data_IF_470952016831
#
_entry.id   IF_470952016831
#
_cell.length_a   1.000
_cell.length_b   1.000
_cell.length_c   1.000
_cell.angle_alpha   90.00
_cell.angle_beta   90.00
_cell.angle_gamma   90.00
#
_symmetry.space_group_name_H-M   'P 1'
#
loop_
_entity.id
_entity.type
_entity.pdbx_description
1 polymer ?
#
# COMPACT_ATOMS: atom_id res chain seq x y z
N UNK A 1 9.48 14.27 -21.00
CA UNK A 1 8.86 14.38 -22.24
C UNK A 1 7.35 15.77 -21.82
N UNK A 2 7.12 15.47 -20.80
CA UNK A 2 6.18 16.64 -20.32
C UNK A 2 6.59 18.14 -21.08
N UNK A 3 7.44 18.42 -20.60
CA UNK A 3 8.30 20.27 -21.00
C UNK A 3 7.97 20.21 -22.85
N UNK A 4 8.09 19.44 -23.16
CA UNK A 4 7.91 19.50 -24.96
C UNK A 4 6.78 19.61 -25.46
N UNK A 5 5.89 18.79 -24.53
CA UNK A 5 4.27 18.41 -25.26
C UNK A 5 3.76 19.98 -24.90
N UNK A 6 4.04 20.27 -23.54
CA UNK A 6 3.48 21.60 -23.73
C UNK A 6 3.88 23.42 -24.55
N UNK A 7 5.11 22.62 -24.39
CA UNK A 7 5.87 23.57 -25.62
C UNK A 7 5.52 23.73 -27.36
N UNK A 8 5.15 22.52 -28.08
CA UNK A 8 4.46 22.36 -29.13
C UNK A 8 3.07 22.48 -29.01
N UNK A 9 2.36 22.21 -27.87
CA UNK A 9 0.92 23.21 -27.55
C UNK A 9 0.51 24.58 -27.96
N UNK A 10 1.86 25.02 -27.86
CA UNK A 10 1.92 27.06 -27.85
C UNK A 10 2.17 26.91 -29.41
N UNK A 11 2.21 26.02 -30.39
CA UNK A 11 2.55 26.15 -31.86
C UNK A 11 1.34 25.86 -32.64
N UNK A 12 0.11 25.40 -31.75
CA UNK A 12 -1.18 24.73 -32.86
C UNK A 12 -2.01 25.98 -32.73
N UNK A 13 -1.36 27.24 -32.89
CA UNK A 13 -2.64 28.14 -33.14
C UNK A 13 -1.76 28.77 -35.02
N UNK A 14 -2.08 29.70 -35.80
CA UNK A 14 -1.92 29.91 -37.37
C UNK A 14 -1.38 31.22 -37.44
N UNK A 15 -0.14 31.54 -36.57
CA UNK A 15 0.62 32.46 -36.01
C UNK A 15 1.41 32.54 -35.15
N UNK A 16 2.99 32.74 -35.49
CA UNK A 16 3.49 32.97 -34.63
C UNK A 16 3.67 33.40 -33.30
N UNK A 17 3.41 32.74 -32.37
CA UNK A 17 3.49 33.04 -30.76
C UNK A 17 4.46 34.35 -30.60
N UNK A 18 3.92 35.43 -29.83
CA UNK A 18 4.41 36.61 -30.08
C UNK A 18 5.54 36.23 -28.48
N UNK A 19 6.77 36.65 -28.58
CA UNK A 19 7.99 36.27 -27.61
C UNK A 19 6.96 36.40 -26.35
N UNK A 20 6.15 37.47 -25.73
CA UNK A 20 5.44 37.24 -24.58
C UNK A 20 4.75 35.90 -24.30
N UNK A 21 4.13 35.68 -25.35
CA UNK A 21 3.54 34.04 -24.66
C UNK A 21 4.72 33.08 -24.16
N UNK A 22 5.57 32.99 -25.15
CA UNK A 22 6.27 32.06 -24.99
C UNK A 22 7.25 32.07 -23.55
N UNK A 23 7.57 33.31 -23.04
CA UNK A 23 8.29 33.87 -22.05
C UNK A 23 6.91 33.95 -20.84
N UNK A 24 6.30 33.69 -21.08
CA UNK A 24 5.00 33.69 -19.63
C UNK A 24 4.70 32.04 -19.83
N UNK A 25 4.65 31.56 -21.06
CA UNK A 25 4.32 30.22 -21.05
C UNK A 25 5.70 29.22 -20.10
N UNK A 26 7.02 29.56 -20.28
CA UNK A 26 8.19 29.19 -19.45
C UNK A 26 8.17 29.68 -17.98
N UNK A 27 7.84 30.97 -17.78
CA UNK A 27 7.22 31.32 -16.63
C UNK A 27 6.40 30.11 -15.47
N UNK A 28 5.55 30.04 -16.41
CA UNK A 28 4.34 29.50 -15.26
C UNK A 28 5.16 27.66 -15.74
N UNK A 29 5.93 27.38 -16.74
CA UNK A 29 6.28 25.88 -16.10
C UNK A 29 7.53 25.65 -15.34
N UNK A 30 8.31 26.98 -15.33
CA UNK A 30 9.28 27.21 -13.74
C UNK A 30 8.19 26.85 -12.15
N UNK A 31 7.45 27.60 -11.95
CA UNK A 31 6.87 27.76 -11.31
C UNK A 31 6.18 26.23 -10.92
N UNK A 32 5.58 25.80 -12.05
CA UNK A 32 4.55 24.25 -11.89
C UNK A 32 6.04 23.36 -11.37
N UNK A 33 7.54 23.50 -12.34
CA UNK A 33 8.03 22.85 -11.88
C UNK A 33 8.94 22.50 -10.43
N UNK A 34 9.05 24.00 -9.89
CA UNK A 34 9.12 24.09 -8.54
C UNK A 34 8.19 23.87 -7.41
N UNK A 35 7.37 24.01 -7.57
CA UNK A 35 5.78 23.31 -6.84
C UNK A 35 5.90 21.98 -6.67
N UNK A 36 6.15 20.90 -8.11
CA UNK A 36 6.25 19.56 -7.94
C UNK A 36 7.85 19.37 -6.82
N UNK A 37 8.69 20.28 -7.44
CA UNK A 37 9.87 19.91 -6.67
C UNK A 37 9.76 20.03 -5.31
N UNK A 38 9.17 21.42 -4.87
CA UNK A 38 8.68 21.07 -3.35
C UNK A 38 7.71 20.15 -2.82
N UNK A 39 7.04 19.68 -3.61
CA UNK A 39 5.68 18.52 -3.55
C UNK A 39 6.87 17.29 -3.30
N UNK A 40 7.87 16.99 -4.10
CA UNK A 40 8.83 15.42 -3.71
C UNK A 40 9.68 15.74 -2.65
N UNK A 41 9.86 16.59 -2.17
CA UNK A 41 10.40 17.31 -1.33
C UNK A 41 9.75 16.98 0.27
N UNK A 42 8.74 17.09 0.23
CA UNK A 42 8.02 17.09 1.36
C UNK A 42 7.33 15.24 1.60
N UNK A 43 6.72 14.81 0.14
CA UNK A 43 6.69 13.33 -0.22
C UNK A 43 8.05 12.65 0.79
N UNK A 44 9.25 13.10 0.37
CA UNK A 44 10.49 12.48 0.21
C UNK A 44 10.79 12.62 2.69
N UNK A 45 10.34 13.67 2.67
CA UNK A 45 10.65 13.81 4.42
C UNK A 45 9.21 13.18 5.08
N UNK A 46 8.00 12.84 4.71
CA UNK A 46 7.11 12.29 5.25
C UNK A 46 7.40 10.80 5.08
N UNK A 47 8.03 10.10 4.04
CA UNK A 47 8.25 8.69 3.90
C UNK A 47 9.14 8.54 4.73
N UNK A 48 10.56 9.28 5.10
CA UNK A 48 10.95 9.26 6.48
C UNK A 48 10.89 9.14 7.51
N UNK A 49 10.00 9.99 8.08
CA UNK A 49 8.99 9.90 8.80
C UNK A 49 8.56 8.98 9.18
N UNK A 50 7.89 8.37 8.30
CA UNK A 50 6.57 7.50 7.90
C UNK A 50 7.25 5.74 7.81
N UNK A 51 8.37 5.58 7.74
CA UNK A 51 9.14 4.59 7.25
C UNK A 51 9.15 3.57 8.32
N UNK A 52 8.91 3.71 9.62
CA UNK A 52 8.23 2.80 10.64
C UNK A 52 7.37 1.31 10.49
N UNK A 53 7.57 0.35 10.49
CA UNK A 53 6.98 -0.46 10.52
C UNK A 53 5.05 -0.46 11.37
N UNK A 54 5.94 0.42 12.88
CA UNK A 54 4.72 0.85 13.84
C UNK A 54 3.89 2.17 13.36
N UNK A 55 2.91 2.11 13.53
CA UNK A 55 1.83 3.04 13.43
C UNK A 55 2.48 4.39 14.19
N UNK A 56 2.24 5.68 14.10
CA UNK A 56 3.17 6.94 14.59
C UNK A 56 1.56 7.72 15.10
N UNK A 57 1.61 7.96 16.59
CA UNK A 57 0.64 8.46 16.82
C UNK A 57 0.25 10.26 15.53
N UNK A 58 -1.27 9.91 16.01
CA UNK A 58 -1.70 11.38 14.78
C UNK A 58 -1.09 12.74 14.91
N UNK A 59 -0.26 13.15 16.62
CA UNK A 59 0.00 14.04 16.60
C UNK A 59 1.41 14.12 16.27
N UNK A 60 2.43 13.47 16.19
CA UNK A 60 3.65 12.93 16.20
C UNK A 60 3.69 13.28 13.98
N UNK A 61 2.36 12.63 13.55
CA UNK A 61 2.32 12.89 12.47
C UNK A 61 1.91 14.04 11.58
N UNK A 62 1.03 14.86 12.57
CA UNK A 62 0.69 16.43 12.08
C UNK A 62 2.08 17.12 12.62
N UNK A 63 2.77 16.63 13.50
CA UNK A 63 4.41 17.70 13.65
C UNK A 63 5.58 17.56 12.43
N UNK A 64 5.79 15.84 11.82
CA UNK A 64 6.36 15.89 11.23
C UNK A 64 5.95 16.55 9.29
N UNK A 65 4.12 16.66 9.60
CA UNK A 65 3.88 17.43 8.56
C UNK A 65 3.85 18.76 8.50
N UNK A 66 3.55 19.29 9.76
CA UNK A 66 4.21 21.35 9.77
C UNK A 66 5.66 21.38 9.15
N UNK A 67 6.51 20.31 10.04
CA UNK A 67 7.97 20.71 9.62
C UNK A 67 8.52 20.33 8.32
N UNK A 68 8.24 19.35 7.69
CA UNK A 68 8.21 18.96 5.85
C UNK A 68 7.64 19.76 5.51
N UNK A 69 6.22 20.05 5.42
CA UNK A 69 4.93 21.30 4.83
C UNK A 69 6.10 22.49 5.01
N UNK A 70 6.74 23.31 5.53
CA UNK A 70 7.40 24.45 6.00
C UNK A 70 8.96 24.40 5.01
N UNK A 71 9.56 23.07 5.25
CA UNK A 71 10.73 22.71 3.81
C UNK A 71 10.50 23.13 2.72
N UNK A 72 9.27 22.77 2.29
CA UNK A 72 8.55 22.41 0.97
C UNK A 72 8.07 24.20 0.61
N UNK A 73 7.67 24.85 1.60
CA UNK A 73 6.79 26.12 1.28
C UNK A 73 8.72 27.46 1.06
N UNK A 74 9.44 26.66 1.91
CA UNK A 74 10.64 27.48 1.86
C UNK A 74 11.82 26.94 0.49
N UNK A 75 11.55 25.64 -0.25
CA UNK A 75 11.88 25.65 -1.16
C UNK A 75 11.33 25.89 -2.57
N UNK A 76 9.84 26.18 -2.58
CA UNK A 76 9.62 26.95 -3.26
C UNK A 76 9.47 28.20 -3.23
N UNK A 77 9.89 28.92 -2.15
CA UNK A 77 10.30 30.45 -2.44
C UNK A 77 11.76 30.92 -2.33
N UNK A 78 12.62 29.58 -2.67
CA UNK A 78 13.76 29.88 -3.40
C UNK A 78 13.24 30.43 -4.61
N UNK A 79 12.58 30.25 -5.54
CA UNK A 79 12.71 29.86 -7.07
C UNK A 79 12.32 31.26 -7.49
N UNK A 80 13.29 31.17 -8.31
CA UNK A 80 13.36 32.95 -9.25
C UNK A 80 11.72 33.55 -9.65
N UNK A 81 11.60 34.96 -9.09
CA UNK A 81 10.82 35.13 -9.43
C UNK A 81 10.17 36.10 -10.91
N UNK A 82 10.06 35.04 -11.83
CA UNK A 82 9.80 34.94 -13.74
C UNK A 82 8.57 35.56 -13.61
N UNK A 83 8.00 36.06 -13.96
CA UNK A 83 6.58 36.04 -14.53
C UNK A 83 5.26 37.07 -13.31
N UNK A 84 3.85 37.03 -13.71
CA UNK A 84 3.09 37.67 -12.91
C UNK A 84 2.81 36.98 -11.79
N UNK A 85 2.80 37.75 -10.95
CA UNK A 85 2.57 37.52 -9.08
C UNK A 85 1.61 36.55 -8.80
N UNK A 86 0.44 36.31 -10.29
CA UNK A 86 -0.88 35.41 -9.88
C UNK A 86 -0.36 34.03 -10.49
N UNK A 87 0.24 33.68 -11.50
CA UNK A 87 1.02 32.69 -11.85
C UNK A 87 1.53 31.76 -10.17
N UNK A 88 2.63 32.26 -9.60
CA UNK A 88 2.91 31.99 -8.03
C UNK A 88 1.95 32.15 -6.91
N UNK A 89 0.94 32.56 -7.36
CA UNK A 89 -0.34 32.48 -6.06
C UNK A 89 -1.00 31.52 -6.37
N UNK A 90 -1.12 31.18 -8.08
CA UNK A 90 -1.99 29.89 -8.21
C UNK A 90 -1.38 28.99 -8.24
N UNK A 91 -0.04 28.89 -8.44
CA UNK A 91 1.18 27.66 -7.78
C UNK A 91 1.02 27.30 -6.74
N UNK A 92 1.06 28.63 -5.95
CA UNK A 92 1.33 28.06 -4.26
C UNK A 92 0.50 27.49 -3.54
N UNK A 93 -1.23 27.65 -3.98
CA UNK A 93 -2.45 27.45 -3.78
C UNK A 93 -2.34 25.80 -3.97
N UNK A 94 -1.75 25.51 -5.50
CA UNK A 94 -2.03 24.15 -5.72
C UNK A 94 -1.01 23.50 -5.14
N UNK A 95 -0.29 23.77 -4.80
CA UNK A 95 0.74 23.07 -4.16
C UNK A 95 0.52 22.83 -2.57
N UNK A 96 -0.05 23.58 -1.98
CA UNK A 96 -0.85 23.31 -0.66
C UNK A 96 -1.93 22.54 -0.88
N UNK A 97 -2.82 22.57 -1.52
CA UNK A 97 -3.77 21.47 -1.93
C UNK A 97 -2.82 20.22 -2.43
N UNK A 98 -2.36 20.00 -2.91
CA UNK A 98 -0.81 18.90 -3.24
C UNK A 98 -0.78 17.79 -2.21
N UNK A 99 -0.40 19.24 -0.97
CA UNK A 99 0.23 18.84 0.56
C UNK A 99 -0.55 18.15 1.34
N UNK A 100 -1.93 18.65 0.93
CA UNK A 100 -2.71 18.67 1.98
C UNK A 100 -3.76 17.02 1.78
N UNK A 101 -3.67 16.91 0.53
CA UNK A 101 -3.84 15.62 -0.23
C UNK A 101 -2.82 14.72 0.28
N UNK A 102 -1.77 14.74 0.22
CA UNK A 102 -0.52 14.23 0.79
C UNK A 102 -0.87 13.61 2.14
N UNK A 103 -1.12 14.38 2.81
CA UNK A 103 -1.36 14.12 4.15
C UNK A 103 -2.39 13.37 4.45
N UNK A 104 -3.20 13.34 3.75
CA UNK A 104 -4.49 12.65 3.87
C UNK A 104 -4.40 10.77 3.43
N UNK A 105 -3.43 11.28 2.31
CA UNK A 105 -2.55 9.72 2.03
C UNK A 105 -2.08 9.13 3.26
N UNK A 106 -1.07 9.92 3.85
CA UNK A 106 -0.18 9.20 4.75
C UNK A 106 -1.22 9.19 6.28
N UNK A 107 -2.17 9.86 6.52
CA UNK A 107 -3.12 9.21 7.84
C UNK A 107 -3.83 8.08 7.11
N UNK A 108 -4.04 8.15 5.95
CA UNK A 108 -4.64 6.48 5.33
C UNK A 108 -3.60 5.32 5.69
N UNK A 109 -2.48 5.49 5.32
CA UNK A 109 -1.32 4.74 5.10
C UNK A 109 -0.82 4.15 6.43
N UNK A 110 -1.28 5.29 7.45
CA UNK A 110 -0.83 5.18 8.71
C UNK A 110 -1.55 4.26 9.47
N UNK A 111 -3.26 4.31 9.44
CA UNK A 111 -4.14 3.75 10.04
C UNK A 111 -3.99 2.03 9.53
N UNK A 112 -3.36 1.64 7.99
CA UNK A 112 -3.40 0.48 7.57
C UNK A 112 -1.90 -0.22 8.65
N UNK A 113 -1.28 0.24 8.96
CA UNK A 113 -0.43 -0.39 9.73
C UNK A 113 -0.80 -0.57 10.72
N UNK A 114 -1.99 -0.25 11.73
CA UNK A 114 -2.47 -0.48 13.03
C UNK A 114 -3.25 -1.89 12.68
N UNK A 115 -4.43 -1.72 11.59
CA UNK A 115 -4.74 -3.56 11.19
C UNK A 115 -3.60 -4.85 10.74
N UNK A 116 -2.46 -4.08 10.24
CA UNK A 116 -1.14 -5.53 10.18
C UNK A 116 -0.41 -5.39 11.42
N UNK A 117 -0.22 -4.31 12.52
CA UNK A 117 0.71 -4.54 13.63
C UNK A 117 -0.06 -5.75 14.03
N UNK A 118 -1.76 -5.62 14.45
CA UNK A 118 -2.39 -6.68 15.20
C UNK A 118 -2.12 -7.96 14.55
N UNK A 119 -2.29 -8.07 13.06
CA UNK A 119 -2.57 -9.54 12.44
C UNK A 119 -1.18 -10.31 12.94
N UNK A 120 0.39 -9.44 12.42
CA UNK A 120 1.64 -9.89 12.36
C UNK A 120 1.76 -9.95 14.04
N UNK A 121 1.27 -9.47 14.86
CA UNK A 121 1.44 -9.96 16.61
C UNK A 121 1.09 -11.62 16.54
N UNK A 122 0.08 -12.24 16.05
CA UNK A 122 -0.61 -13.10 16.15
C UNK A 122 0.23 -13.89 15.28
N UNK A 123 1.15 -13.84 14.76
CA UNK A 123 2.66 -14.25 13.98
C UNK A 123 3.08 -14.66 14.60
N UNK A 124 3.60 -13.69 15.38
CA UNK A 124 5.02 -13.68 15.70
C UNK A 124 5.49 -14.36 16.68
N UNK A 125 3.85 -14.62 17.46
CA UNK A 125 4.22 -15.68 18.64
C UNK A 125 3.95 -16.85 18.27
N UNK A 126 3.84 -17.08 16.99
CA UNK A 126 3.34 -19.11 16.77
C UNK A 126 4.77 -19.45 16.50
N UNK A 127 5.71 -19.21 16.09
CA UNK A 127 6.90 -20.00 14.80
C UNK A 127 7.99 -20.09 15.77
N UNK A 128 8.34 -20.50 17.27
CA UNK A 128 9.97 -20.56 17.23
C UNK A 128 9.71 -21.78 18.12
N UNK A 129 8.99 -22.83 17.45
CA UNK A 129 9.30 -23.91 17.74
C UNK A 129 9.37 -25.02 17.01
N UNK A 130 9.21 -24.93 15.60
CA UNK A 130 8.63 -26.26 14.36
C UNK A 130 9.67 -25.74 13.13
N UNK A 131 11.39 -25.33 13.75
CA UNK A 131 12.45 -25.13 12.74
C UNK A 131 13.40 -25.44 13.33
N UNK A 132 13.31 -26.06 14.61
CA UNK A 132 14.25 -26.30 15.28
C UNK A 132 15.03 -27.76 14.93
N UNK A 133 14.40 -28.31 14.22
CA UNK A 133 15.05 -30.04 14.39
C UNK A 133 14.59 -30.99 13.15
N UNK A 134 15.59 -30.55 12.48
CA UNK A 134 14.83 -31.64 11.27
C UNK A 134 15.66 -31.18 9.71
N UNK A 135 16.97 -30.54 9.75
CA UNK A 135 17.93 -30.78 8.71
C UNK A 135 19.30 -31.34 9.42
N UNK A 136 19.77 -32.59 9.34
CA UNK A 136 20.55 -33.55 10.05
C UNK A 136 19.74 -34.82 10.40
N UNK A 137 21.03 -36.09 9.02
CA UNK A 137 20.88 -37.11 9.22
C UNK A 137 20.21 -38.05 8.68
N UNK A 138 19.89 -39.15 7.42
CA UNK A 138 19.67 -39.95 7.48
C UNK A 138 18.47 -40.31 6.71
N UNK A 139 18.00 -40.40 5.48
CA UNK A 139 18.26 -41.94 4.34
C UNK A 139 17.93 -42.67 5.29
N UNK A 140 17.34 -43.52 4.47
CA UNK A 140 16.80 -44.88 4.64
C UNK A 140 15.34 -45.20 5.69
N UNK A 141 14.60 -44.93 5.20
CA UNK A 141 13.39 -46.18 5.47
C UNK A 141 11.95 -46.47 6.33
N UNK A 142 11.42 -46.58 6.26
CA UNK A 142 10.58 -46.80 6.93
C UNK A 142 9.31 -45.52 7.69
N UNK A 143 7.89 -45.19 7.04
CA UNK A 143 7.16 -45.40 6.65
C UNK A 143 6.62 -46.53 8.17
N UNK A 144 5.39 -45.88 8.25
CA UNK A 144 4.71 -46.90 9.10
C UNK A 144 4.61 -46.54 10.79
N UNK A 145 3.89 -45.90 11.37
CA UNK A 145 2.93 -46.02 12.32
C UNK A 145 3.32 -46.11 14.02
N UNK A 146 3.04 -45.42 14.47
CA UNK A 146 3.24 -45.51 15.99
C UNK A 146 3.98 -44.41 17.00
N UNK A 147 4.71 -43.69 16.96
CA UNK A 147 4.77 -42.98 18.56
C UNK A 147 4.07 -42.07 18.80
N UNK A 148 3.12 -43.00 19.51
CA UNK A 148 2.71 -42.35 21.11
C UNK A 148 2.08 -41.35 20.95
N UNK A 149 0.89 -40.81 20.71
CA UNK A 149 0.23 -40.13 21.70
C UNK A 149 0.22 -40.42 23.09
N UNK A 150 0.02 -39.49 24.13
CA UNK A 150 0.02 -40.45 25.30
C UNK A 150 0.99 -40.67 25.94
N UNK A 151 1.81 -39.57 26.71
CA UNK A 151 1.48 -39.29 28.23
C UNK A 151 2.53 -37.69 27.69
N UNK A 152 2.37 -36.97 28.43
CA UNK A 152 1.28 -36.37 29.23
C UNK A 152 0.77 -34.71 29.58
N UNK A 153 -0.37 -34.62 29.92
CA UNK A 153 -0.74 -33.00 30.22
C UNK A 153 -1.61 -32.03 29.22
N UNK A 154 -2.34 -31.84 29.15
CA UNK A 154 -3.37 -31.11 29.13
C UNK A 154 -2.95 -29.64 28.45
N UNK A 155 -3.55 -29.54 27.36
CA UNK A 155 -4.31 -28.73 26.48
C UNK A 155 -5.47 -28.93 25.82
N UNK A 156 -6.66 -27.82 26.48
CA UNK A 156 -7.38 -26.97 26.30
C UNK A 156 -8.47 -27.23 25.27
N UNK A 157 -9.76 -27.85 25.32
CA UNK A 157 -10.81 -28.28 24.47
C UNK A 157 -11.22 -27.11 23.01
N UNK A 158 -10.88 -26.06 23.06
CA UNK A 158 -11.03 -24.89 22.17
C UNK A 158 -10.24 -25.03 20.91
N UNK A 159 -9.47 -25.86 20.49
CA UNK A 159 -8.56 -26.05 18.90
C UNK A 159 -9.24 -26.75 18.22
N UNK A 160 -10.01 -28.27 18.71
CA UNK A 160 -10.73 -29.61 18.17
C UNK A 160 -12.04 -29.05 17.06
N UNK A 161 -12.29 -27.69 17.80
CA UNK A 161 -13.99 -27.65 17.09
C UNK A 161 -14.13 -26.72 15.92
N UNK A 162 -13.34 -26.28 15.87
CA UNK A 162 -13.24 -25.06 13.84
C UNK A 162 -12.75 -26.58 13.04
N UNK A 163 -11.72 -27.05 12.88
CA UNK A 163 -11.26 -28.31 11.87
C UNK A 163 -12.16 -29.02 11.69
N UNK A 164 -13.49 -29.00 12.85
CA UNK A 164 -14.70 -30.51 12.17
C UNK A 164 -15.44 -29.71 11.95
N UNK A 165 -15.95 -28.35 12.06
CA UNK A 165 -16.99 -27.73 11.53
C UNK A 165 -16.62 -27.31 10.02
N UNK A 166 -15.51 -26.94 9.39
CA UNK A 166 -15.16 -26.91 8.23
C UNK A 166 -14.84 -28.33 7.26
N UNK A 167 -14.58 -29.60 8.28
CA UNK A 167 -14.48 -30.71 7.62
C UNK A 167 -16.16 -31.27 7.50
N UNK A 168 -16.98 -31.22 8.13
CA UNK A 168 -18.46 -31.57 7.65
C UNK A 168 -18.94 -30.13 6.50
N UNK A 169 -18.71 -29.11 7.05
CA UNK A 169 -19.31 -28.46 5.78
C UNK A 169 -18.58 -28.69 4.59
N UNK A 170 -17.26 -28.75 4.29
CA UNK A 170 -16.62 -29.75 3.03
C UNK A 170 -17.25 -31.03 2.66
N UNK A 171 -17.44 -31.66 3.22
CA UNK A 171 -18.18 -33.02 3.29
C UNK A 171 -19.83 -32.79 2.66
N UNK A 172 -20.57 -32.10 3.40
CA UNK A 172 -21.74 -31.61 2.94
C UNK A 172 -21.78 -31.20 1.29
N UNK A 173 -20.60 -29.80 1.28
CA UNK A 173 -20.16 -29.37 -0.12
C UNK A 173 -20.07 -30.68 -1.22
N UNK A 174 -19.49 -31.24 -0.67
CA UNK A 174 -19.17 -32.70 -1.86
C UNK A 174 -20.32 -33.22 -1.97
N UNK A 175 -21.20 -33.52 -0.92
CA UNK A 175 -22.21 -34.32 -1.38
C UNK A 175 -23.31 -33.61 -2.07
N UNK A 176 -23.55 -32.20 -1.74
CA UNK A 176 -24.45 -31.46 -2.21
C UNK A 176 -24.08 -31.35 -4.16
N UNK A 177 -23.05 -31.11 -4.14
CA UNK A 177 -22.16 -30.99 -5.53
C UNK A 177 -21.92 -32.27 -6.62
N UNK A 178 -22.77 -32.92 -5.79
CA UNK A 178 -22.08 -34.76 -6.41
C UNK A 178 -23.23 -35.20 -6.55
N UNK A 179 -24.52 -35.02 -5.75
CA UNK A 179 -25.83 -35.41 -6.12
C UNK A 179 -26.36 -34.80 -7.60
N UNK A 180 -26.20 -33.97 -8.13
CA UNK A 180 -26.80 -33.47 -9.44
C UNK A 180 -25.74 -34.41 -10.23
N UNK A 181 -24.88 -34.73 -10.33
CA UNK A 181 -23.75 -35.29 -11.43
C UNK A 181 -24.34 -37.22 -11.57
N UNK A 182 -24.53 -37.34 -10.07
CA UNK A 182 -25.00 -38.70 -10.14
C UNK A 182 -26.39 -38.80 -10.10
N UNK A 183 -27.43 -38.27 -10.39
CA UNK A 183 -28.75 -38.29 -10.60
C UNK A 183 -28.70 -38.19 -12.60
N UNK A 184 -27.98 -37.27 -12.90
CA UNK A 184 -27.88 -37.44 -14.14
C UNK A 184 -27.47 -38.61 -14.86
N UNK A 185 -26.07 -39.14 -14.35
CA UNK A 185 -26.07 -40.68 -14.82
C UNK A 185 -26.65 -41.64 -14.56
N UNK A 186 -27.56 -42.00 -13.11
CA UNK A 186 -28.70 -42.37 -13.09
C UNK A 186 -29.80 -42.54 -14.01
N UNK A 187 -30.25 -41.01 -14.46
CA UNK A 187 -31.08 -41.11 -16.01
C UNK A 187 -30.72 -41.82 -16.86
N UNK A 188 -29.73 -42.20 -16.53
CA UNK A 188 -28.88 -42.56 -18.60
C UNK A 188 -29.24 -44.26 -18.58
N UNK A 189 -29.31 -44.30 -17.92
CA UNK A 189 -29.74 -46.45 -17.78
C UNK A 189 -31.29 -46.67 -18.24
N UNK A 190 -31.42 -46.40 -19.64
CA UNK A 190 -32.71 -47.03 -20.83
C UNK A 190 -32.78 -48.39 -19.98
N UNK A 191 -33.81 -48.86 -19.91
CA UNK A 191 -34.40 -50.57 -19.55
C UNK A 191 -34.01 -50.86 -21.12
#
# INVERSE_FOLDING_TARGET
MKKLQEYVSSFDGNSLPEAHSILNANAKLICIEAANEAKIAYCRGMDRSTAGSRMMPEKKLLEAHIKHGITALNIFDKCPKIGTADVRSRALAKLQEDINAELERYKRLNQAKKVTGCASAMTACGDSVLLGVGLGAAASGAAAVTYWTLQTGLVSAGIVAIPISLATLFVVWLYVSAKPHIDDCLKKEPQ
#
